data_IF_192326492505
#
_entry.id   IF_192326492505
#
_cell.length_a   1.000
_cell.length_b   1.000
_cell.length_c   1.000
_cell.angle_alpha   90.00
_cell.angle_beta   90.00
_cell.angle_gamma   90.00
#
_symmetry.space_group_name_H-M   'P 1'
#
loop_
_entity.id
_entity.type
_entity.pdbx_description
1 polymer ?
#
# COMPACT_ATOMS: atom_id res chain seq x y z
N UNK A 1 65.73 -5.60 34.37
CA UNK A 1 64.93 -7.17 33.13
C UNK A 1 63.45 -7.22 33.40
N UNK A 2 62.79 -6.82 32.52
CA UNK A 2 60.99 -6.40 32.13
C UNK A 2 60.52 -7.99 31.86
N UNK A 3 59.99 -9.05 32.51
CA UNK A 3 59.48 -9.78 31.53
C UNK A 3 57.57 -9.27 31.36
N UNK A 4 57.16 -8.50 29.94
CA UNK A 4 56.16 -8.17 29.57
C UNK A 4 55.12 -9.78 29.77
N UNK A 5 54.18 -9.64 29.85
CA UNK A 5 53.01 -10.72 29.95
C UNK A 5 52.47 -10.54 28.59
N UNK A 6 51.61 -11.28 27.31
CA UNK A 6 51.37 -11.07 26.60
C UNK A 6 49.94 -10.40 26.51
N UNK A 7 49.69 -9.52 25.82
CA UNK A 7 48.65 -9.28 25.75
C UNK A 7 47.91 -9.84 24.55
N UNK A 8 46.61 -10.47 25.53
CA UNK A 8 45.79 -11.57 24.49
C UNK A 8 44.76 -10.40 23.71
N UNK A 9 45.03 -10.60 22.11
CA UNK A 9 44.49 -9.84 21.37
C UNK A 9 43.32 -10.26 21.15
N UNK A 10 42.10 -10.50 21.71
CA UNK A 10 40.31 -10.38 21.80
C UNK A 10 39.87 -9.95 19.93
N UNK A 11 40.57 -10.63 19.31
CA UNK A 11 39.72 -10.03 18.06
C UNK A 11 37.74 -10.47 17.98
N UNK A 12 37.56 -9.02 17.32
CA UNK A 12 35.93 -8.86 17.70
C UNK A 12 35.33 -9.64 17.36
N UNK A 13 35.44 -10.81 16.58
CA UNK A 13 34.42 -11.99 16.70
C UNK A 13 33.74 -12.73 18.30
N UNK A 14 34.43 -12.26 18.77
CA UNK A 14 34.33 -12.58 20.30
C UNK A 14 32.87 -12.43 20.94
N UNK A 15 32.29 -11.10 20.84
CA UNK A 15 31.08 -10.41 21.53
C UNK A 15 30.34 -10.91 20.79
N UNK A 16 29.71 -11.24 19.58
CA UNK A 16 28.55 -11.71 19.64
C UNK A 16 28.20 -13.08 20.14
N UNK A 17 29.22 -13.93 20.64
CA UNK A 17 29.23 -15.01 21.40
C UNK A 17 28.77 -14.51 22.83
N UNK A 18 28.81 -13.80 23.67
CA UNK A 18 28.90 -13.11 24.43
C UNK A 18 27.83 -13.40 25.66
N UNK A 19 26.19 -12.94 24.96
CA UNK A 19 25.08 -13.32 25.78
C UNK A 19 24.45 -14.31 25.24
N UNK A 20 25.22 -15.06 23.77
CA UNK A 20 23.72 -16.21 23.70
C UNK A 20 24.94 -17.47 23.64
N UNK A 21 25.52 -17.18 24.39
CA UNK A 21 26.68 -18.41 24.64
C UNK A 21 26.11 -19.46 25.82
N UNK A 22 24.65 -19.32 26.80
CA UNK A 22 24.66 -19.70 27.40
C UNK A 22 23.08 -20.61 27.13
N UNK A 23 23.08 -20.25 25.38
CA UNK A 23 21.54 -20.80 24.90
C UNK A 23 21.85 -22.31 24.68
N UNK A 24 21.14 -23.51 25.28
CA UNK A 24 21.24 -24.68 24.77
C UNK A 24 20.22 -24.90 23.39
N UNK A 25 20.39 -26.34 23.07
CA UNK A 25 19.94 -26.76 21.62
C UNK A 25 18.00 -26.11 21.33
N UNK A 26 17.31 -26.35 22.71
CA UNK A 26 16.06 -25.74 22.73
C UNK A 26 16.21 -24.34 22.70
N UNK A 27 16.69 -23.32 23.43
CA UNK A 27 16.58 -22.19 23.25
C UNK A 27 17.16 -21.40 21.83
N UNK A 28 18.13 -22.02 21.31
CA UNK A 28 18.37 -21.66 19.90
C UNK A 28 16.99 -22.03 18.82
N UNK A 29 16.06 -23.14 18.96
CA UNK A 29 14.87 -23.60 18.57
C UNK A 29 13.78 -22.88 18.75
N UNK A 30 13.86 -22.01 20.29
CA UNK A 30 12.81 -21.04 20.93
C UNK A 30 13.07 -19.91 19.72
N UNK A 31 14.73 -19.40 20.04
CA UNK A 31 14.42 -18.35 19.67
C UNK A 31 14.70 -18.03 18.03
N UNK A 32 15.25 -19.11 17.13
CA UNK A 32 14.59 -18.95 15.60
C UNK A 32 12.92 -18.96 15.82
N UNK A 33 12.27 -19.93 15.68
CA UNK A 33 10.54 -19.47 15.84
C UNK A 33 10.14 -18.37 16.20
N UNK A 34 10.72 -17.27 17.42
CA UNK A 34 10.35 -16.22 18.17
C UNK A 34 11.40 -15.47 17.05
N UNK A 35 12.01 -15.31 16.25
CA UNK A 35 12.50 -14.82 15.26
C UNK A 35 11.64 -14.79 13.62
N UNK A 36 11.46 -16.10 13.62
CA UNK A 36 10.44 -15.97 12.33
C UNK A 36 9.13 -15.31 12.84
N UNK A 37 8.56 -15.40 14.27
CA UNK A 37 7.65 -14.67 14.65
C UNK A 37 7.71 -13.51 14.53
N UNK A 38 8.47 -12.54 14.84
CA UNK A 38 9.26 -10.85 15.21
C UNK A 38 8.70 -10.78 13.32
N UNK A 39 9.64 -11.60 12.92
CA UNK A 39 9.68 -10.86 11.10
C UNK A 39 8.40 -11.13 10.63
N UNK A 40 7.67 -11.82 10.70
CA UNK A 40 6.05 -12.09 10.14
C UNK A 40 5.24 -11.11 10.80
N UNK A 41 5.28 -10.50 11.80
CA UNK A 41 4.61 -9.62 12.64
C UNK A 41 5.18 -8.23 12.07
N UNK A 42 6.33 -8.03 11.60
CA UNK A 42 7.45 -6.77 11.72
C UNK A 42 6.13 -6.84 9.64
N UNK A 43 6.54 -7.80 9.17
CA UNK A 43 6.22 -7.75 7.93
C UNK A 43 4.20 -7.49 7.40
N UNK A 44 3.42 -8.19 8.98
CA UNK A 44 2.12 -7.76 8.81
C UNK A 44 1.89 -6.43 8.92
N UNK A 45 2.03 -5.51 9.40
CA UNK A 45 1.68 -4.15 8.99
C UNK A 45 1.92 -3.56 7.56
N UNK A 46 2.79 -4.41 6.42
CA UNK A 46 2.47 -3.98 5.24
C UNK A 46 1.25 -4.66 4.38
N UNK A 47 0.98 -5.61 5.07
CA UNK A 47 0.03 -6.39 4.21
C UNK A 47 -1.20 -5.69 4.71
N UNK A 48 -1.78 -5.10 6.25
CA UNK A 48 -2.46 -4.13 6.34
C UNK A 48 -2.55 -3.01 5.85
N UNK A 49 -1.60 -2.55 5.38
CA UNK A 49 -1.67 -1.27 4.33
C UNK A 49 -2.54 -1.45 3.15
N UNK A 50 -2.02 -2.85 2.12
CA UNK A 50 -2.80 -3.23 1.14
C UNK A 50 -4.48 -3.52 1.23
N UNK A 51 -4.50 -4.76 2.39
CA UNK A 51 -5.86 -4.45 2.48
C UNK A 51 -6.70 -3.10 3.16
N UNK A 52 -5.89 -2.05 3.42
CA UNK A 52 -6.58 -0.70 3.46
C UNK A 52 -6.78 0.29 1.67
N UNK A 53 -5.66 -0.15 1.02
CA UNK A 53 -5.73 0.09 0.00
C UNK A 53 -6.56 -0.28 -1.14
N UNK A 54 -7.35 -1.70 -0.63
CA UNK A 54 -8.67 -2.29 -1.36
C UNK A 54 -9.63 -1.83 -0.98
N UNK A 55 -9.82 -1.19 0.31
CA UNK A 55 -11.27 -0.50 0.81
C UNK A 55 -10.90 0.59 0.63
N UNK A 56 -10.20 1.47 0.06
CA UNK A 56 -10.34 2.97 -0.32
C UNK A 56 -10.16 2.63 -1.62
N UNK A 57 -9.88 1.94 -2.55
CA UNK A 57 -10.18 1.69 -3.86
C UNK A 57 -11.80 1.30 -4.11
N UNK A 58 -12.05 0.53 -3.30
CA UNK A 58 -13.21 -0.08 -3.19
C UNK A 58 -14.60 0.82 -3.24
N UNK A 59 -14.29 2.09 -2.22
CA UNK A 59 -14.98 3.21 -2.26
C UNK A 59 -14.63 4.13 -3.37
N UNK A 60 -13.44 4.16 -3.96
CA UNK A 60 -13.46 5.15 -4.92
C UNK A 60 -14.17 5.03 -6.48
N UNK A 61 -14.17 3.51 -7.24
CA UNK A 61 -14.87 2.66 -7.53
C UNK A 61 -16.63 2.95 -7.50
N UNK A 62 -17.10 3.00 -6.50
CA UNK A 62 -18.55 3.04 -5.77
C UNK A 62 -18.93 4.48 -6.25
N UNK A 63 -18.26 5.67 -6.13
CA UNK A 63 -18.19 6.58 -6.44
C UNK A 63 -18.58 6.96 -7.59
N UNK A 64 -17.34 6.76 -8.45
CA UNK A 64 -16.83 6.65 -10.13
C UNK A 64 -18.56 6.05 -10.68
N UNK A 65 -18.69 4.99 -10.02
CA UNK A 65 -20.00 4.37 -10.89
C UNK A 65 -21.08 5.14 -10.64
N UNK A 66 -21.83 5.67 -9.33
CA UNK A 66 -22.34 6.39 -9.17
C UNK A 66 -23.05 7.74 -9.43
N UNK A 67 -21.32 8.32 -10.22
CA UNK A 67 -21.37 9.73 -10.88
C UNK A 67 -21.65 9.62 -12.34
N UNK A 68 -21.52 8.24 -12.65
CA UNK A 68 -21.47 7.83 -14.06
C UNK A 68 -23.03 7.55 -14.71
N UNK A 69 -23.87 7.70 -14.08
CA UNK A 69 -24.90 6.99 -14.14
C UNK A 69 -26.44 7.45 -14.12
N UNK A 70 -26.74 8.19 -14.82
CA UNK A 70 -27.51 9.19 -14.94
C UNK A 70 -29.21 8.38 -15.41
N UNK A 71 -29.20 7.31 -16.04
CA UNK A 71 -30.28 6.81 -16.39
C UNK A 71 -30.25 4.96 -16.15
N UNK A 72 -31.55 5.07 -14.96
CA UNK A 72 -32.44 3.60 -14.79
C UNK A 72 -32.23 3.06 -13.44
N UNK A 73 -33.18 2.83 -12.69
CA UNK A 73 -33.49 2.57 -11.64
C UNK A 73 -32.73 0.93 -11.05
N UNK A 74 -32.94 -0.04 -12.07
CA UNK A 74 -32.59 -1.49 -12.12
C UNK A 74 -30.74 -2.12 -11.77
N UNK A 75 -30.51 -0.89 -12.17
CA UNK A 75 -28.49 -0.40 -12.36
C UNK A 75 -28.23 -0.38 -10.89
N UNK A 76 -28.99 0.48 -10.59
CA UNK A 76 -28.30 1.33 -9.13
C UNK A 76 -28.56 0.41 -8.01
N UNK A 77 -29.75 -0.95 -7.84
CA UNK A 77 -29.53 -1.92 -6.74
C UNK A 77 -28.51 -2.78 -7.03
N UNK A 78 -27.51 -3.00 -8.25
CA UNK A 78 -27.17 -4.02 -8.64
C UNK A 78 -25.31 -3.52 -8.38
N UNK A 79 -25.21 -2.20 -8.58
CA UNK A 79 -23.87 -1.47 -8.25
C UNK A 79 -24.06 -1.26 -6.73
N UNK A 80 -24.89 -1.12 -5.88
CA UNK A 80 -24.69 -0.85 -4.49
C UNK A 80 -24.48 -2.20 -3.65
N UNK A 81 -25.43 -3.39 -4.43
CA UNK A 81 -24.80 -4.70 -3.82
C UNK A 81 -23.43 -5.48 -4.15
N UNK A 82 -23.17 -5.06 -5.07
CA UNK A 82 -21.89 -5.28 -5.63
C UNK A 82 -20.66 -4.86 -4.80
N UNK A 83 -20.74 -3.16 -4.15
CA UNK A 83 -20.59 -2.31 -3.66
C UNK A 83 -20.19 -3.13 -1.71
N UNK A 84 -21.31 -3.42 -1.47
CA UNK A 84 -21.38 -3.75 0.02
C UNK A 84 -20.81 -5.06 0.25
N UNK A 85 -20.83 -6.16 -0.49
CA UNK A 85 -19.85 -7.42 -1.40
C UNK A 85 -18.17 -6.90 -1.40
N UNK A 86 -17.91 -6.10 -1.82
CA UNK A 86 -16.56 -6.15 -1.82
C UNK A 86 -16.29 -5.50 -0.37
N UNK A 87 -16.87 -4.63 -0.15
CA UNK A 87 -16.47 -4.09 1.83
C UNK A 87 -16.40 -5.19 2.46
N UNK A 88 -17.43 -6.25 2.85
CA UNK A 88 -17.75 -7.53 3.36
C UNK A 88 -16.22 -8.29 3.14
N UNK A 89 -16.29 -8.71 2.18
CA UNK A 89 -15.23 -9.28 1.61
C UNK A 89 -13.26 -8.61 1.97
N UNK A 90 -13.22 -7.32 2.37
CA UNK A 90 -12.47 -6.81 2.79
C UNK A 90 -12.02 -6.25 4.42
N UNK A 91 -13.45 -6.49 4.82
CA UNK A 91 -13.61 -6.62 6.76
C UNK A 91 -12.86 -8.48 6.63
N UNK A 92 -13.81 -9.15 6.31
CA UNK A 92 -13.25 -10.71 6.53
C UNK A 92 -11.79 -10.66 6.07
N UNK A 93 -10.91 -10.19 5.38
CA UNK A 93 -9.69 -10.23 5.19
C UNK A 93 -8.87 -9.42 6.55
N UNK A 94 -9.74 -8.29 6.72
CA UNK A 94 -8.88 -8.06 7.90
C UNK A 94 -8.86 -8.57 9.29
N UNK A 95 -9.98 -9.53 9.43
CA UNK A 95 -10.15 -10.22 10.61
C UNK A 95 -9.31 -11.29 10.45
N UNK A 96 -9.04 -12.16 9.40
CA UNK A 96 -7.96 -13.45 8.68
C UNK A 96 -6.73 -12.91 9.18
N UNK A 97 -6.36 -11.20 8.67
CA UNK A 97 -5.50 -10.99 9.23
C UNK A 97 -5.17 -11.04 10.88
N UNK A 98 -5.63 -10.06 11.46
CA UNK A 98 -5.75 -10.50 12.67
C UNK A 98 -5.67 -11.45 13.58
N UNK A 99 -6.30 -12.41 13.06
CA UNK A 99 -5.96 -13.94 13.43
C UNK A 99 -4.43 -14.79 13.77
N UNK A 100 -4.38 -14.17 12.50
CA UNK A 100 -2.78 -14.67 12.25
C UNK A 100 -1.73 -13.90 12.90
N UNK A 101 -1.82 -12.50 12.60
CA UNK A 101 -0.93 -11.33 13.59
C UNK A 101 -1.28 -12.37 15.50
N UNK A 102 -1.87 -12.37 15.70
CA UNK A 102 -2.54 -12.64 17.06
C UNK A 102 -1.91 -13.81 17.08
N UNK A 103 -1.94 -14.63 16.03
CA UNK A 103 -0.81 -16.29 16.65
C UNK A 103 0.43 -15.96 16.65
N UNK A 104 1.31 -15.33 15.40
CA UNK A 104 2.21 -14.77 15.31
C UNK A 104 3.10 -14.03 16.74
N UNK A 105 2.56 -13.08 16.94
CA UNK A 105 2.91 -12.05 17.94
C UNK A 105 3.07 -12.84 19.33
N UNK A 106 1.74 -13.58 19.60
CA UNK A 106 2.01 -15.00 20.56
C UNK A 106 3.12 -15.79 20.72
N UNK A 107 3.28 -16.37 19.68
CA UNK A 107 4.94 -17.08 19.24
C UNK A 107 5.93 -16.37 19.55
N UNK A 108 5.68 -14.98 19.01
CA UNK A 108 7.15 -14.28 19.20
C UNK A 108 6.94 -14.10 20.79
N UNK A 109 6.17 -13.19 21.30
CA UNK A 109 6.06 -12.50 22.69
C UNK A 109 6.19 -14.33 23.60
N UNK A 110 5.73 -15.30 23.79
CA UNK A 110 6.15 -16.58 24.15
C UNK A 110 8.03 -17.20 24.13
N UNK A 111 8.38 -17.29 22.92
CA UNK A 111 9.34 -17.69 22.24
C UNK A 111 10.11 -17.20 23.17
N UNK A 112 10.49 -15.68 22.99
CA UNK A 112 11.63 -14.95 23.84
C UNK A 112 11.45 -14.91 24.96
N UNK A 113 10.37 -14.81 25.34
CA UNK A 113 9.86 -14.86 27.10
C UNK A 113 10.71 -15.95 27.74
N UNK A 114 10.30 -17.05 27.02
CA UNK A 114 10.36 -18.61 27.66
C UNK A 114 12.18 -18.83 27.49
N UNK A 115 12.55 -18.25 26.55
CA UNK A 115 14.38 -18.40 26.54
C UNK A 115 14.86 -17.46 27.14
N UNK A 116 14.32 -16.28 27.89
CA UNK A 116 15.34 -15.35 28.35
C UNK A 116 15.13 -15.74 29.62
N UNK A 117 14.06 -16.15 30.51
CA UNK A 117 13.85 -17.02 31.38
C UNK A 117 15.21 -17.87 31.92
N UNK A 118 14.73 -19.10 30.68
CA UNK A 118 15.97 -20.07 30.76
C UNK A 118 17.27 -19.58 30.79
N UNK A 119 17.70 -19.12 30.11
CA UNK A 119 19.13 -18.81 29.59
C UNK A 119 19.54 -17.52 31.08
N UNK A 120 18.54 -16.64 31.61
CA UNK A 120 19.17 -15.80 32.79
C UNK A 120 19.07 -16.69 34.03
N UNK A 121 17.84 -17.79 34.50
CA UNK A 121 18.28 -18.68 35.20
C UNK A 121 19.38 -19.52 35.18
N UNK A 122 20.01 -20.00 33.82
CA UNK A 122 21.01 -20.98 33.86
C UNK A 122 22.63 -19.72 34.18
N UNK A 123 22.06 -19.21 33.84
CA UNK A 123 23.35 -17.47 33.81
C UNK A 123 23.43 -17.03 35.49
N UNK A 124 22.53 -17.07 36.29
CA UNK A 124 22.58 -17.26 37.75
C UNK A 124 22.68 -17.99 38.66
N UNK A 125 22.53 -19.29 38.37
CA UNK A 125 23.16 -20.29 38.60
C UNK A 125 24.68 -20.78 38.42
N UNK A 126 24.77 -20.62 37.39
CA UNK A 126 26.48 -20.52 37.35
C UNK A 126 27.29 -19.67 37.35
N UNK A 127 26.89 -18.01 37.52
CA UNK A 127 27.78 -17.15 38.43
C UNK A 127 27.39 -17.32 39.58
N UNK A 128 26.50 -17.56 40.13
CA UNK A 128 26.83 -18.23 41.66
C UNK A 128 27.72 -18.96 42.45
N UNK A 129 27.68 -19.97 41.11
CA UNK A 129 28.54 -21.40 41.35
C UNK A 129 30.09 -21.38 41.46
N UNK A 130 30.10 -20.19 40.14
CA UNK A 130 31.69 -19.66 39.95
C UNK A 130 32.00 -18.83 41.08
N UNK A 131 31.49 -17.63 41.74
CA UNK A 131 31.55 -16.73 42.96
C UNK A 131 31.77 -17.84 44.09
N UNK A 132 31.05 -19.04 44.55
CA UNK A 132 31.57 -19.40 46.03
C UNK A 132 32.55 -20.17 45.67
N UNK A 133 32.91 -20.31 44.27
CA UNK A 133 34.03 -21.25 44.30
C UNK A 133 35.66 -20.53 44.30
N UNK A 134 35.56 -19.01 44.48
CA UNK A 134 36.31 -18.20 44.49
C UNK A 134 37.46 -18.33 45.92
N UNK A 135 38.51 -18.08 45.79
CA UNK A 135 39.09 -18.39 46.97
C UNK A 135 38.86 -17.09 48.23
N UNK A 136 39.04 -16.99 49.38
CA UNK A 136 38.88 -16.63 50.51
C UNK A 136 39.63 -14.24 49.87
N UNK A 137 40.82 -15.14 49.46
CA UNK A 137 41.75 -13.97 49.38
C UNK A 137 40.53 -12.77 47.59
N UNK A 138 40.23 -13.88 47.24
CA UNK A 138 39.23 -12.91 45.80
C UNK A 138 38.19 -12.02 46.43
N UNK A 139 37.48 -12.17 47.53
CA UNK A 139 36.48 -11.19 48.69
C UNK A 139 37.60 -10.16 49.66
N UNK A 140 38.66 -10.17 49.79
CA UNK A 140 39.77 -9.44 50.89
C UNK A 140 40.33 -8.20 49.79
N UNK A 141 40.40 -8.84 48.79
CA UNK A 141 41.22 -8.17 47.72
C UNK A 141 40.30 -6.83 46.92
N UNK A 142 39.37 -6.97 47.08
CA UNK A 142 38.11 -5.86 46.70
C UNK A 142 37.64 -5.50 48.18
N UNK A 143 37.53 -4.06 47.88
CA UNK A 143 37.05 -2.97 48.62
C UNK A 143 36.13 -3.55 48.76
N UNK A 144 34.60 -3.25 50.18
CA UNK A 144 33.72 -3.75 50.16
C UNK A 144 32.53 -3.01 49.22
N UNK A 145 32.90 -2.60 47.91
CA UNK A 145 32.14 -2.37 46.80
C UNK A 145 32.57 -3.97 45.97
N UNK A 146 33.34 -4.96 46.04
CA UNK A 146 33.16 -5.92 45.45
C UNK A 146 32.31 -6.76 45.44
N UNK A 147 31.93 -6.71 46.91
CA UNK A 147 30.59 -7.82 47.55
C UNK A 147 29.43 -7.12 46.82
N UNK A 148 29.28 -5.63 46.61
CA UNK A 148 28.48 -5.23 46.26
C UNK A 148 27.83 -5.44 44.69
N UNK A 149 29.10 -5.72 44.38
CA UNK A 149 28.94 -5.41 42.63
C UNK A 149 28.65 -6.49 42.11
N UNK A 150 29.76 -8.18 42.79
CA UNK A 150 28.96 -9.53 42.83
C UNK A 150 27.21 -9.05 42.91
N UNK A 151 26.63 -9.03 44.06
CA UNK A 151 25.24 -8.84 44.26
C UNK A 151 24.36 -8.12 43.58
N UNK A 152 24.99 -6.87 42.48
CA UNK A 152 24.56 -6.35 41.89
C UNK A 152 24.66 -7.17 40.56
N UNK A 153 25.71 -8.25 40.03
CA UNK A 153 25.75 -8.95 38.99
C UNK A 153 25.00 -10.21 38.82
N UNK A 154 24.41 -10.72 40.25
CA UNK A 154 23.35 -11.46 39.97
C UNK A 154 22.02 -10.92 39.72
N UNK A 155 21.71 -9.59 40.25
CA UNK A 155 20.15 -8.94 40.66
C UNK A 155 19.95 -8.02 39.40
N UNK A 156 20.41 -6.87 38.95
CA UNK A 156 20.73 -6.00 38.05
C UNK A 156 21.23 -6.09 36.88
N UNK A 157 22.33 -7.22 36.23
CA UNK A 157 23.12 -7.32 35.59
C UNK A 157 22.07 -8.23 34.96
N UNK A 158 21.64 -9.42 35.62
CA UNK A 158 21.06 -10.70 35.23
C UNK A 158 19.52 -10.24 34.53
N UNK A 159 18.66 -8.94 35.29
CA UNK A 159 17.80 -8.54 34.79
C UNK A 159 17.86 -7.77 33.59
N UNK A 160 18.70 -6.65 33.38
CA UNK A 160 19.36 -5.87 32.03
C UNK A 160 19.52 -7.27 30.69
N UNK A 161 20.29 -8.66 31.19
CA UNK A 161 20.14 -9.37 29.89
C UNK A 161 18.76 -9.89 29.91
N UNK A 162 17.97 -10.11 30.26
CA UNK A 162 16.60 -10.26 30.57
C UNK A 162 15.84 -9.81 30.18
N UNK A 163 15.56 -8.25 30.10
CA UNK A 163 14.89 -7.24 29.28
C UNK A 163 15.37 -7.43 27.60
N UNK A 164 16.84 -7.62 27.71
CA UNK A 164 17.49 -7.24 26.26
C UNK A 164 17.14 -8.61 25.17
N UNK A 165 16.98 -9.42 26.17
CA UNK A 165 16.11 -10.30 25.32
C UNK A 165 15.27 -10.88 25.38
N UNK A 166 14.16 -10.54 25.80
CA UNK A 166 12.78 -11.02 26.14
C UNK A 166 12.40 -9.84 25.23
N UNK A 167 12.56 -8.26 25.37
CA UNK A 167 11.54 -7.15 24.22
C UNK A 167 12.45 -6.66 23.79
N UNK A 168 13.87 -6.52 23.88
CA UNK A 168 14.49 -5.28 22.41
C UNK A 168 15.09 -6.07 21.59
N UNK A 169 15.61 -7.10 21.90
CA UNK A 169 15.58 -8.09 20.58
C UNK A 169 14.59 -8.88 19.42
N UNK A 170 13.34 -8.61 19.76
CA UNK A 170 12.63 -9.19 18.42
C UNK A 170 11.75 -8.20 18.28
N UNK A 171 12.10 -6.43 19.28
CA UNK A 171 11.66 -5.13 18.75
C UNK A 171 12.73 -5.05 17.56
N UNK A 172 13.77 -4.79 17.76
CA UNK A 172 14.47 -4.71 16.71
C UNK A 172 14.64 -5.06 15.50
N UNK A 173 14.11 -6.66 15.25
CA UNK A 173 14.50 -7.79 14.17
C UNK A 173 12.55 -7.35 13.52
N UNK A 174 11.59 -7.09 14.30
CA UNK A 174 9.90 -6.72 14.08
C UNK A 174 10.57 -5.07 13.46
N UNK A 175 11.18 -4.26 13.70
CA UNK A 175 11.15 -2.75 13.49
C UNK A 175 12.27 -2.61 11.97
N UNK A 176 13.46 -3.80 12.31
CA UNK A 176 14.42 -3.82 11.12
C UNK A 176 13.62 -4.88 9.75
N UNK A 177 12.66 -5.64 9.99
CA UNK A 177 11.68 -6.30 9.06
C UNK A 177 10.45 -5.82 8.79
N UNK A 178 10.36 -4.89 9.25
CA UNK A 178 8.89 -3.93 8.71
C UNK A 178 9.82 -2.79 7.90
N UNK A 179 10.67 -2.29 7.99
CA UNK A 179 11.43 -1.82 7.55
C UNK A 179 12.02 -2.25 6.29
N UNK A 180 12.72 -3.19 6.04
CA UNK A 180 13.12 -3.73 4.66
C UNK A 180 12.12 -4.26 3.91
N UNK A 181 10.61 -5.16 4.33
CA UNK A 181 9.68 -5.08 4.11
C UNK A 181 8.71 -3.48 3.55
N UNK A 182 8.99 -2.86 4.13
CA UNK A 182 7.82 -1.62 3.31
C UNK A 182 9.07 -0.91 2.38
N UNK A 183 10.06 -1.19 1.92
CA UNK A 183 11.15 -0.46 1.40
C UNK A 183 10.69 -1.36 -0.16
N UNK A 184 10.60 -2.46 0.12
CA UNK A 184 10.34 -3.71 -0.94
C UNK A 184 9.34 -3.47 -1.44
N UNK A 185 7.67 -3.25 -0.49
CA UNK A 185 6.47 -2.77 -0.64
C UNK A 185 6.31 -1.76 -1.70
N UNK A 186 7.32 -0.84 -1.14
CA UNK A 186 7.01 0.36 -1.94
C UNK A 186 7.48 0.86 -3.35
N UNK A 187 8.66 -0.21 -3.24
CA UNK A 187 9.56 -0.06 -5.08
C UNK A 187 8.16 -1.01 -5.57
N UNK A 188 7.49 -2.54 -4.98
CA UNK A 188 6.63 -3.14 -5.74
C UNK A 188 5.57 -2.70 -5.75
N UNK A 189 4.61 -1.45 -5.45
CA UNK A 189 3.49 -1.42 -5.44
C UNK A 189 3.58 0.44 -7.12
N UNK A 190 5.14 1.25 -6.57
CA UNK A 190 5.35 2.45 -7.31
C UNK A 190 6.49 2.59 -7.03
N UNK A 191 7.41 1.85 -7.98
CA UNK A 191 8.58 2.36 -8.27
C UNK A 191 9.20 3.32 -8.11
N UNK A 192 8.74 4.50 -8.97
CA UNK A 192 8.60 5.77 -9.43
C UNK A 192 8.31 7.03 -7.68
N UNK A 193 7.32 6.44 -7.33
CA UNK A 193 7.47 7.11 -5.71
C UNK A 193 8.23 6.90 -4.45
N UNK A 194 8.54 5.41 -4.61
CA UNK A 194 9.75 5.08 -3.89
C UNK A 194 11.16 5.76 -4.40
N UNK A 195 11.60 5.57 -5.77
CA UNK A 195 12.82 6.47 -5.51
C UNK A 195 12.41 8.13 -5.52
N UNK A 196 11.56 8.82 -5.64
CA UNK A 196 11.61 10.02 -4.56
C UNK A 196 11.47 10.31 -3.59
N UNK A 197 11.01 9.13 -2.79
CA UNK A 197 11.14 9.07 -1.18
C UNK A 197 12.62 8.74 -0.91
N UNK A 198 13.46 8.06 -1.60
CA UNK A 198 14.77 7.52 -1.26
C UNK A 198 16.06 8.76 -0.65
N UNK A 199 15.87 9.65 -1.52
CA UNK A 199 17.21 10.80 -0.52
C UNK A 199 16.31 11.39 0.33
N UNK A 200 14.84 11.52 0.85
CA UNK A 200 14.41 11.78 1.79
C UNK A 200 14.66 11.33 3.52
N UNK A 201 14.39 9.67 2.64
CA UNK A 201 14.96 8.48 4.22
C UNK A 201 16.75 8.98 4.60
N UNK A 202 17.78 9.41 3.69
CA UNK A 202 18.91 9.88 4.34
C UNK A 202 18.49 11.26 4.86
N UNK A 203 17.87 12.01 4.87
CA UNK A 203 17.83 13.46 5.58
C UNK A 203 16.85 13.17 6.86
N UNK A 204 16.59 12.29 7.13
CA UNK A 204 15.89 12.07 8.23
C UNK A 204 17.03 11.14 9.07
N UNK A 205 17.79 10.17 8.62
CA UNK A 205 18.82 9.46 9.64
C UNK A 205 20.14 10.14 9.72
N UNK A 206 20.42 11.10 8.62
CA UNK A 206 21.59 11.95 9.04
C UNK A 206 21.92 12.41 10.68
N UNK A 207 21.34 13.67 10.62
CA UNK A 207 20.51 14.44 11.95
C UNK A 207 20.26 13.49 12.97
N UNK A 208 20.14 12.30 13.09
CA UNK A 208 19.78 11.29 14.26
C UNK A 208 20.95 10.62 14.21
N UNK A 209 21.82 10.24 13.41
CA UNK A 209 23.23 9.66 13.62
C UNK A 209 23.85 11.46 14.96
N UNK A 210 23.84 11.99 14.07
CA UNK A 210 24.79 13.38 14.23
C UNK A 210 24.70 13.90 15.77
N UNK A 211 23.14 14.21 16.18
CA UNK A 211 22.52 14.49 17.39
C UNK A 211 22.80 12.89 18.25
N UNK A 212 22.71 11.76 17.88
CA UNK A 212 23.07 10.49 18.61
C UNK A 212 24.23 10.75 19.58
N UNK A 213 25.49 11.18 18.60
CA UNK A 213 26.89 11.32 18.97
C UNK A 213 26.92 12.43 19.44
N UNK A 214 26.80 13.50 19.28
CA UNK A 214 26.62 14.82 20.22
C UNK A 214 25.53 14.93 21.49
N UNK A 215 24.69 13.77 22.15
CA UNK A 215 24.37 13.65 22.86
C UNK A 215 24.75 12.77 23.78
N UNK A 216 25.48 11.68 23.12
CA UNK A 216 26.63 10.93 23.95
C UNK A 216 27.65 11.73 24.49
N UNK A 217 27.72 12.63 23.85
CA UNK A 217 29.35 13.56 24.57
C UNK A 217 28.99 14.68 25.35
N UNK A 218 27.54 14.93 25.22
CA UNK A 218 26.94 15.79 26.66
C UNK A 218 26.78 15.17 27.49
N UNK A 219 26.16 13.74 27.57
CA UNK A 219 25.60 12.79 28.77
C UNK A 219 26.58 12.31 29.35
N UNK A 220 28.25 12.22 28.58
CA UNK A 220 29.02 12.04 29.09
C UNK A 220 30.02 12.80 29.95
N UNK A 221 29.86 14.38 29.59
CA UNK A 221 30.43 15.46 30.09
C UNK A 221 29.58 15.63 31.35
N UNK A 222 28.04 15.39 31.48
CA UNK A 222 27.43 15.79 32.37
C UNK A 222 27.72 14.84 33.57
N UNK A 223 27.82 13.48 33.27
CA UNK A 223 27.60 12.29 34.35
C UNK A 223 28.87 12.18 34.86
N UNK A 224 30.33 13.14 34.29
CA UNK A 224 31.24 13.39 35.11
C UNK A 224 31.50 14.38 35.71
N UNK A 225 30.99 16.03 35.62
CA UNK A 225 30.42 16.97 36.26
C UNK A 225 29.62 16.15 37.51
N UNK A 226 28.52 15.51 37.41
CA UNK A 226 27.97 15.02 38.52
C UNK A 226 28.76 13.78 39.17
N UNK A 227 29.40 13.21 38.96
CA UNK A 227 30.41 12.37 40.08
C UNK A 227 31.21 12.94 41.16
N UNK A 228 31.90 14.27 40.54
CA UNK A 228 32.22 15.23 42.07
C UNK A 228 31.78 15.59 42.71
N UNK A 229 30.04 15.90 42.19
CA UNK A 229 28.97 16.37 43.47
C UNK A 229 28.88 15.38 44.15
N UNK A 230 28.65 13.74 43.84
CA UNK A 230 28.60 12.69 44.17
C UNK A 230 29.66 12.46 45.31
N UNK A 231 31.26 12.97 45.35
CA UNK A 231 32.02 12.23 45.69
C UNK A 231 32.19 13.48 46.35
N UNK A 232 31.83 14.91 46.79
CA UNK A 232 31.73 15.60 47.29
C UNK A 232 30.80 15.29 48.66
N UNK A 233 29.59 14.95 48.76
CA UNK A 233 28.39 14.30 49.15
C UNK A 233 29.18 13.29 49.90
N UNK A 234 29.69 12.06 49.63
CA UNK A 234 30.23 10.97 50.30
C UNK A 234 31.06 11.51 51.69
N UNK A 235 32.21 12.01 51.21
CA UNK A 235 33.13 12.58 51.72
C UNK A 235 32.60 13.59 53.34
N UNK A 236 31.61 13.89 53.08
CA UNK A 236 30.83 14.62 53.60
C UNK A 236 29.76 14.25 54.63
N UNK A 237 28.89 13.20 53.78
CA UNK A 237 28.10 11.88 54.60
C UNK A 237 29.18 10.97 55.57
N UNK A 238 29.96 10.06 54.88
CA UNK A 238 31.29 9.65 55.62
C UNK A 238 32.18 9.88 56.73
N UNK A 239 32.10 11.33 57.04
CA UNK A 239 32.24 12.27 58.20
C UNK A 239 31.82 13.33 58.99
N UNK A 240 30.40 13.21 58.66
CA UNK A 240 29.18 13.42 58.74
C UNK A 240 29.29 14.28 60.65
N UNK A 241 29.79 13.56 61.46
CA UNK A 241 30.12 13.83 63.30
C UNK A 241 30.91 15.11 62.65
N UNK A 242 32.18 15.22 61.84
CA UNK A 242 33.14 16.41 61.65
C UNK A 242 32.45 17.25 61.32
N UNK A 243 31.86 17.44 59.95
CA UNK A 243 30.91 18.52 59.35
C UNK A 243 30.22 19.67 60.40
N UNK A 244 29.41 18.73 61.52
CA UNK A 244 28.85 19.16 62.56
C UNK A 244 29.81 20.02 63.20
N UNK A 245 30.43 19.01 64.28
CA UNK A 245 31.51 19.86 64.80
C UNK A 245 32.12 20.92 64.52
N UNK A 246 32.92 21.15 63.39
CA UNK A 246 33.52 22.57 62.62
C UNK A 246 32.17 23.46 62.49
N UNK A 247 30.97 23.31 62.30
CA UNK A 247 29.76 23.73 61.47
C UNK A 247 29.70 24.48 60.23
N UNK A 248 30.22 23.38 59.54
CA UNK A 248 30.74 23.52 58.44
C UNK A 248 29.69 23.14 57.34
N UNK A 249 27.91 23.04 57.22
CA UNK A 249 27.05 22.39 56.37
C UNK A 249 27.27 23.86 55.72
N UNK A 250 26.68 25.01 55.82
CA UNK A 250 26.62 25.73 55.30
C UNK A 250 28.02 25.92 54.15
N UNK A 251 28.91 25.56 54.44
CA UNK A 251 30.45 25.71 53.07
C UNK A 251 30.08 24.58 52.54
N UNK A 252 29.56 23.50 52.85
CA UNK A 252 29.59 22.36 51.93
C UNK A 252 28.81 22.64 51.36
N UNK A 253 27.22 22.45 51.42
CA UNK A 253 26.42 22.94 50.46
C UNK A 253 26.37 24.13 49.49
N UNK A 254 27.10 25.23 49.66
CA UNK A 254 27.90 26.35 48.72
C UNK A 254 28.54 25.49 48.05
N UNK A 255 29.63 24.42 47.88
CA UNK A 255 30.71 23.98 47.13
C UNK A 255 29.87 23.17 46.69
N UNK A 256 28.76 22.71 47.01
CA UNK A 256 28.12 21.59 46.59
C UNK A 256 27.10 22.31 44.88
N UNK A 257 26.20 22.75 45.35
CA UNK A 257 25.49 23.89 44.69
C UNK A 257 26.56 24.40 43.35
N UNK A 258 27.50 25.00 44.00
CA UNK A 258 28.57 25.44 43.09
C UNK A 258 29.01 24.36 41.60
N UNK A 259 29.08 23.24 42.54
CA UNK A 259 29.18 21.81 41.00
C UNK A 259 28.58 21.43 40.79
N UNK A 260 27.36 21.55 41.10
CA UNK A 260 25.81 21.61 40.48
C UNK A 260 25.44 22.56 39.25
N UNK A 261 25.69 23.61 39.65
CA UNK A 261 25.90 24.87 38.24
C UNK A 261 26.38 24.14 36.86
N UNK A 262 27.32 23.35 36.74
CA UNK A 262 28.32 23.29 36.26
C UNK A 262 26.98 21.93 35.20
N UNK A 263 26.61 21.10 36.14
CA UNK A 263 25.17 19.88 35.83
C UNK A 263 23.99 20.63 35.08
N UNK A 264 24.32 21.62 35.97
CA UNK A 264 22.70 22.33 35.08
C UNK A 264 23.09 22.90 33.61
N UNK A 265 23.76 23.99 33.95
CA UNK A 265 24.19 24.25 32.52
C UNK A 265 24.44 23.16 31.13
N UNK A 266 24.67 22.18 31.36
CA UNK A 266 25.03 20.90 30.71
C UNK A 266 23.97 20.35 30.09
N UNK A 267 22.85 20.47 30.86
CA UNK A 267 21.62 19.65 31.32
C UNK A 267 21.00 21.09 30.18
N UNK A 268 20.82 21.96 30.60
CA UNK A 268 20.28 22.89 29.89
C UNK A 268 20.56 22.72 28.16
N UNK A 269 22.30 22.90 28.24
CA UNK A 269 22.80 22.38 26.93
C UNK A 269 21.96 21.18 25.83
N UNK A 270 22.11 20.19 26.39
CA UNK A 270 20.86 19.00 26.64
C UNK A 270 19.76 18.94 25.68
N UNK A 271 18.81 19.78 27.18
CA UNK A 271 17.49 19.74 26.85
C UNK A 271 17.52 20.57 25.43
N UNK A 272 18.19 21.82 24.91
CA UNK A 272 18.15 22.84 23.59
C UNK A 272 17.90 21.07 22.55
N UNK A 273 19.26 20.72 22.81
CA UNK A 273 19.53 19.60 21.58
C UNK A 273 18.35 19.24 21.45
N UNK A 274 18.02 17.76 22.69
CA UNK A 274 16.99 17.36 22.73
C UNK A 274 15.26 18.12 21.90
N UNK A 275 15.28 19.29 22.34
CA UNK A 275 14.04 19.88 21.63
C UNK A 275 14.28 19.89 20.19
N UNK A 276 15.51 20.73 20.09
CA UNK A 276 15.70 20.58 18.42
C UNK A 276 15.63 19.40 17.69
N UNK A 277 16.20 18.64 18.18
CA UNK A 277 15.52 16.57 17.58
C UNK A 277 14.05 16.44 17.50
N UNK A 278 13.67 16.76 18.21
CA UNK A 278 11.81 16.88 18.05
C UNK A 278 11.32 17.67 17.46
N UNK A 279 11.51 18.69 17.64
CA UNK A 279 11.21 19.98 16.34
C UNK A 279 11.81 19.07 14.83
N UNK A 280 12.86 18.49 14.78
CA UNK A 280 13.01 18.49 13.10
C UNK A 280 12.24 16.64 13.06
N UNK A 281 11.44 16.35 14.03
CA UNK A 281 10.80 15.41 13.43
C UNK A 281 9.66 15.52 12.38
N UNK A 282 9.58 17.11 12.60
CA UNK A 282 8.39 17.82 11.47
C UNK A 282 8.56 17.66 10.24
N UNK A 283 10.21 17.32 9.74
CA UNK A 283 10.29 17.42 8.65
C UNK A 283 9.62 15.77 7.62
N UNK A 284 9.21 14.78 9.01
CA UNK A 284 8.64 14.14 8.14
C UNK A 284 7.35 14.52 7.67
N UNK A 285 6.40 15.43 8.27
CA UNK A 285 5.17 15.75 7.61
C UNK A 285 5.72 16.88 6.32
N UNK A 286 6.58 17.57 6.32
CA UNK A 286 6.98 17.87 5.07
C UNK A 286 6.95 16.67 4.09
N UNK A 287 8.14 15.66 4.24
CA UNK A 287 7.69 14.15 3.79
C UNK A 287 6.57 13.90 2.80
N UNK A 288 6.02 13.37 4.11
CA UNK A 288 4.44 13.13 3.87
C UNK A 288 3.94 13.98 2.83
N UNK A 289 3.90 15.49 3.06
CA UNK A 289 3.26 16.64 1.96
C UNK A 289 3.67 16.35 0.65
N UNK A 290 5.33 15.86 0.40
CA UNK A 290 5.83 16.11 -1.04
C UNK A 290 5.00 14.73 -1.53
N UNK A 291 5.45 13.55 -0.99
CA UNK A 291 4.86 12.64 -1.33
C UNK A 291 3.30 12.07 -1.90
N UNK A 292 2.52 13.20 -0.82
CA UNK A 292 0.80 12.91 -1.38
C UNK A 292 1.41 14.13 -2.23
N UNK A 293 1.63 15.13 -2.68
CA UNK A 293 1.27 15.91 -3.55
C UNK A 293 2.05 15.33 -4.82
N UNK A 294 2.90 14.70 -4.85
CA UNK A 294 3.38 14.16 -5.84
C UNK A 294 3.03 12.75 -6.52
N UNK A 295 2.38 11.85 -5.50
CA UNK A 295 1.53 10.74 -5.76
C UNK A 295 -0.06 11.23 -6.44
N UNK A 296 -0.34 12.47 -5.58
CA UNK A 296 -2.06 12.71 -6.22
C UNK A 296 -1.10 13.69 -7.88
N UNK A 297 -0.41 14.25 -8.19
CA UNK A 297 -0.14 14.41 -9.87
C UNK A 297 0.00 13.34 -10.24
N UNK A 298 0.76 11.95 -9.83
CA UNK A 298 0.81 11.09 -10.51
C UNK A 298 -1.07 10.62 -11.04
N UNK A 299 -1.70 10.12 -10.58
CA UNK A 299 -3.10 9.61 -10.42
C UNK A 299 -4.10 10.70 -11.65
N UNK A 300 -3.54 12.32 -11.04
CA UNK A 300 -3.88 13.25 -12.25
C UNK A 300 -3.93 13.14 -13.02
N UNK A 301 -2.94 13.09 -13.83
CA UNK A 301 -2.35 12.96 -15.20
C UNK A 301 -3.00 11.58 -15.77
N UNK A 302 -3.36 9.92 -15.08
CA UNK A 302 -3.77 9.54 -16.04
C UNK A 302 -5.18 9.06 -16.01
N UNK A 303 -6.16 9.85 -15.43
CA UNK A 303 -7.82 10.19 -15.14
C UNK A 303 -8.02 10.97 -16.41
N UNK A 304 -7.21 11.99 -17.43
CA UNK A 304 -7.77 12.14 -18.24
C UNK A 304 -7.74 11.23 -20.00
N UNK A 305 -6.60 10.58 -19.83
CA UNK A 305 -6.53 9.72 -20.71
C UNK A 305 -7.25 8.87 -20.79
N UNK A 306 -8.25 8.01 -19.26
CA UNK A 306 -9.37 6.97 -19.11
C UNK A 306 -10.33 7.34 -20.35
N UNK A 307 -10.96 9.12 -20.12
CA UNK A 307 -11.53 9.39 -21.12
C UNK A 307 -11.96 9.07 -22.34
N UNK A 308 -10.96 9.36 -22.80
CA UNK A 308 -10.50 9.09 -24.40
C UNK A 308 -10.83 8.02 -24.77
N UNK A 309 -9.84 6.76 -23.76
CA UNK A 309 -10.51 5.64 -24.10
C UNK A 309 -11.78 5.23 -24.30
N UNK A 310 -12.35 5.50 -23.03
CA UNK A 310 -14.63 5.84 -23.37
C UNK A 310 -14.89 6.12 -24.32
N UNK A 311 -14.27 7.60 -25.00
CA UNK A 311 -14.98 8.23 -25.79
C UNK A 311 -14.71 7.13 -26.60
N UNK A 312 -13.68 6.68 -27.33
CA UNK A 312 -12.66 5.98 -28.43
C UNK A 312 -13.94 4.37 -28.19
N UNK A 313 -13.98 3.64 -27.30
CA UNK A 313 -15.03 2.64 -26.99
C UNK A 313 -16.46 3.26 -27.37
N UNK A 314 -16.75 4.00 -26.79
CA UNK A 314 -18.39 4.33 -26.92
C UNK A 314 -18.46 4.52 -28.89
N UNK A 315 -17.74 5.24 -29.34
CA UNK A 315 -17.54 5.51 -31.30
C UNK A 315 -17.55 4.28 -31.21
N UNK A 316 -16.61 3.58 -31.19
CA UNK A 316 -16.16 1.56 -31.74
C UNK A 316 -17.45 1.00 -31.83
N UNK A 317 -18.12 1.04 -30.23
CA UNK A 317 -19.38 0.08 -30.59
C UNK A 317 -20.32 0.84 -31.42
N UNK A 318 -20.19 2.27 -31.73
CA UNK A 318 -21.72 2.73 -33.07
C UNK A 318 -21.07 2.45 -34.02
N UNK A 319 -19.96 2.61 -34.65
CA UNK A 319 -19.10 1.98 -35.61
C UNK A 319 -19.71 0.27 -36.26
N UNK A 320 -19.24 -0.68 -35.03
CA UNK A 320 -19.69 -1.78 -35.33
C UNK A 320 -21.36 -2.20 -35.19
N UNK A 321 -22.37 -1.41 -34.30
CA UNK A 321 -23.73 -1.37 -34.56
C UNK A 321 -23.47 -1.18 -36.33
N UNK A 322 -22.81 -0.38 -36.82
CA UNK A 322 -23.62 0.06 -38.49
C UNK A 322 -23.27 -0.47 -39.26
N UNK A 323 -22.05 -1.31 -38.80
CA UNK A 323 -21.41 -2.47 -39.61
C UNK A 323 -21.86 -4.00 -39.43
N UNK A 324 -21.98 -4.25 -38.19
CA UNK A 324 -23.27 -5.60 -38.21
C UNK A 324 -24.50 -5.31 -38.46
N UNK A 325 -24.96 -4.05 -38.89
CA UNK A 325 -26.65 -4.08 -39.44
C UNK A 325 -26.59 -4.73 -40.73
N UNK A 326 -27.01 -5.77 -41.11
CA UNK A 326 -27.92 -6.59 -42.09
C UNK A 326 -28.97 -5.45 -42.66
N UNK A 327 -28.51 -5.13 -43.96
CA UNK A 327 -29.34 -4.59 -44.89
C UNK A 327 -30.61 -5.28 -45.12
N UNK A 328 -31.72 -4.82 -45.65
CA UNK A 328 -32.84 -5.61 -46.16
C UNK A 328 -32.81 -5.94 -47.67
N UNK A 329 -32.54 -5.08 -47.82
CA UNK A 329 -32.63 -4.70 -49.39
C UNK A 329 -30.77 -4.74 -49.55
N UNK A 330 -29.95 -6.14 -49.47
CA UNK A 330 -28.31 -6.57 -50.06
C UNK A 330 -28.18 -6.50 -51.63
N UNK A 331 -27.87 -5.61 -52.25
CA UNK A 331 -27.25 -5.22 -53.29
C UNK A 331 -25.94 -6.40 -53.37
N UNK A 332 -25.72 -6.61 -52.45
CA UNK A 332 -24.23 -7.60 -53.19
C UNK A 332 -24.88 -8.83 -52.86
N UNK A 333 -25.96 -9.76 -52.15
CA UNK A 333 -26.22 -10.55 -52.20
C UNK A 333 -26.73 -11.37 -53.73
N UNK A 334 -26.06 -12.92 -53.99
CA UNK A 334 -25.83 -13.50 -55.36
C UNK A 334 -26.65 -14.40 -55.43
N UNK A 335 -27.85 -14.05 -54.25
CA UNK A 335 -29.00 -15.73 -54.51
C UNK A 335 -30.44 -15.49 -54.97
N UNK A 336 -29.96 -14.27 -55.77
CA UNK A 336 -31.05 -13.76 -56.36
C UNK A 336 -31.43 -14.72 -58.05
N UNK A 337 -32.26 -14.33 -58.84
CA UNK A 337 -32.32 -15.15 -60.08
C UNK A 337 -32.20 -14.33 -60.82
N UNK A 338 -30.87 -14.51 -61.91
CA UNK A 338 -30.92 -13.98 -63.14
C UNK A 338 -31.53 -14.62 -64.41
N UNK A 339 -32.06 -13.33 -65.23
CA UNK A 339 -32.99 -14.01 -66.13
C UNK A 339 -31.69 -14.17 -67.28
N UNK A 340 -32.02 -14.96 -68.09
CA UNK A 340 -31.02 -15.11 -69.31
C UNK A 340 -31.74 -14.17 -70.38
N UNK A 341 -32.90 -13.73 -70.42
CA UNK A 341 -33.41 -12.76 -71.39
C UNK A 341 -34.54 -12.16 -70.81
N UNK A 342 -34.33 -10.37 -70.79
CA UNK A 342 -35.16 -9.47 -70.48
C UNK A 342 -35.78 -8.91 -71.16
N UNK A 343 -36.95 -9.12 -71.77
CA UNK A 343 -37.98 -8.41 -73.00
C UNK A 343 -38.57 -6.97 -72.07
N UNK A 344 -38.53 -6.65 -71.04
CA UNK A 344 -38.50 -5.52 -70.22
C UNK A 344 -40.31 -5.36 -70.54
N UNK A 345 -40.81 -6.47 -69.96
CA UNK A 345 -42.34 -6.16 -69.38
C UNK A 345 -42.62 -5.37 -67.80
N UNK A 346 -42.96 -4.60 -67.06
CA UNK A 346 -43.27 -4.31 -66.04
C UNK A 346 -44.83 -4.24 -65.80
N UNK A 347 -45.20 -4.45 -64.50
CA UNK A 347 -46.20 -5.02 -63.87
C UNK A 347 -46.55 -4.72 -62.36
N UNK A 348 -46.97 -3.42 -61.85
CA UNK A 348 -47.84 -3.33 -60.55
C UNK A 348 -48.92 -3.68 -60.42
N UNK A 349 -49.33 -4.73 -59.32
CA UNK A 349 -50.33 -5.27 -58.61
C UNK A 349 -51.03 -4.73 -57.59
N UNK A 350 -51.90 -3.97 -57.20
CA UNK A 350 -52.39 -3.71 -56.32
C UNK A 350 -51.05 -2.81 -55.34
N UNK A 351 -50.26 -2.30 -55.56
CA UNK A 351 -49.49 -1.65 -54.84
C UNK A 351 -49.12 -0.98 -54.06
N UNK A 352 -48.98 -0.87 -52.24
CA UNK A 352 -49.22 0.08 -51.40
C UNK A 352 -47.60 0.46 -50.81
N UNK A 353 -47.96 1.92 -51.11
CA UNK A 353 -45.90 2.22 -50.55
C UNK A 353 -46.17 2.89 -49.92
N UNK A 354 -45.63 3.14 -48.34
CA UNK A 354 -45.04 4.50 -47.44
C UNK A 354 -43.69 4.58 -47.60
N UNK A 355 -43.11 5.79 -47.38
CA UNK A 355 -41.58 6.08 -47.30
C UNK A 355 -41.29 5.67 -45.92
N UNK A 356 -40.48 5.19 -45.54
CA UNK A 356 -40.03 4.70 -43.57
C UNK A 356 -40.23 6.46 -42.95
N UNK A 357 -39.52 7.19 -43.81
CA UNK A 357 -39.06 8.59 -43.13
C UNK A 357 -40.29 9.41 -43.20
N UNK A 358 -41.76 8.91 -43.07
CA UNK A 358 -42.93 9.20 -42.91
C UNK A 358 -43.79 8.45 -43.28
N UNK A 359 -44.33 7.46 -42.35
CA UNK A 359 -44.83 5.86 -42.25
C UNK A 359 -46.50 6.51 -42.19
N UNK A 360 -46.88 8.35 -41.54
CA UNK A 360 -48.25 7.95 -41.90
C UNK A 360 -48.61 8.51 -43.09
N UNK A 361 -47.93 9.21 -44.12
CA UNK A 361 -48.33 9.28 -45.52
C UNK A 361 -48.68 8.09 -46.56
N UNK A 362 -48.94 7.66 -46.63
CA UNK A 362 -49.49 7.02 -48.01
C UNK A 362 -48.95 7.51 -49.10
N UNK A 363 -48.33 6.87 -50.10
CA UNK A 363 -48.00 7.98 -51.30
C UNK A 363 -48.63 6.89 -52.74
N UNK A 364 -48.79 5.46 -52.28
CA UNK A 364 -49.23 4.82 -53.73
C UNK A 364 -50.36 4.53 -52.53
N UNK A 365 -51.21 3.96 -53.25
CA UNK A 365 -52.80 3.36 -52.72
C UNK A 365 -53.23 2.25 -53.83
N UNK A 366 -53.44 1.03 -53.91
CA UNK A 366 -53.78 -0.24 -54.85
C UNK A 366 -53.46 0.35 -56.24
N UNK A 367 -52.08 0.72 -56.53
CA UNK A 367 -51.51 0.92 -57.36
C UNK A 367 -51.76 0.19 -59.04
N UNK A 368 -52.02 0.02 -60.13
CA UNK A 368 -51.95 -1.07 -61.05
C UNK A 368 -51.51 -0.21 -61.83
N UNK A 369 -50.65 -1.19 -62.60
CA UNK A 369 -50.33 -0.59 -64.10
C UNK A 369 -49.40 -1.48 -64.73
N UNK A 370 -49.69 -1.60 -66.34
CA UNK A 370 -48.67 -2.52 -66.57
C UNK A 370 -48.31 -2.34 -68.22
N UNK A 371 -46.99 -2.18 -68.22
CA UNK A 371 -46.38 -1.31 -69.38
C UNK A 371 -45.68 -2.58 -70.41
N UNK A 372 -46.04 -2.98 -71.45
CA UNK A 372 -46.02 -3.90 -72.38
C UNK A 372 -44.12 -3.80 -72.58
N UNK A 373 -43.59 -4.58 -73.01
CA UNK A 373 -42.29 -4.85 -73.48
C UNK A 373 -41.91 -4.09 -75.03
N UNK A 374 -40.95 -3.40 -75.03
CA UNK A 374 -40.45 -2.68 -75.80
C UNK A 374 -41.61 -1.21 -75.85
N UNK A 375 -42.42 -1.13 -74.82
CA UNK A 375 -43.22 0.48 -75.35
C UNK A 375 -43.20 1.33 -74.32
N UNK A 376 -42.73 2.42 -74.80
CA UNK A 376 -42.58 3.94 -74.26
C UNK A 376 -44.17 4.32 -73.53
N UNK A 377 -43.88 4.45 -71.62
CA UNK A 377 -45.38 5.00 -71.02
C UNK A 377 -44.71 6.59 -70.59
N UNK A 378 -45.64 7.36 -70.57
CA UNK A 378 -45.75 8.49 -69.61
C UNK A 378 -46.22 8.84 -68.91
N UNK A 379 -45.62 8.55 -67.43
CA UNK A 379 -46.67 9.02 -66.28
C UNK A 379 -46.56 10.36 -66.10
N UNK A 380 -48.05 10.94 -66.18
CA UNK A 380 -48.33 12.15 -65.86
C UNK A 380 -49.54 12.61 -64.58
N UNK A 381 -49.13 13.65 -64.16
CA UNK A 381 -49.85 13.68 -62.74
C UNK A 381 -49.37 14.96 -61.71
N UNK A 382 -50.29 15.47 -61.32
CA UNK A 382 -49.88 16.43 -60.02
C UNK A 382 -48.74 16.46 -59.25
N UNK A 383 -47.71 17.13 -58.81
CA UNK A 383 -47.30 17.09 -57.53
C UNK A 383 -47.48 16.40 -56.43
N UNK A 384 -46.79 15.38 -55.86
CA UNK A 384 -47.42 14.17 -54.96
C UNK A 384 -47.68 13.44 -55.44
N UNK A 385 -48.25 12.68 -56.40
CA UNK A 385 -48.80 11.57 -56.76
C UNK A 385 -48.36 10.25 -57.12
N UNK A 386 -46.88 10.03 -56.47
CA UNK A 386 -46.53 8.71 -56.12
C UNK A 386 -45.75 8.69 -58.08
N UNK A 387 -45.36 9.35 -59.12
CA UNK A 387 -44.14 9.24 -60.04
C UNK A 387 -43.32 8.66 -59.91
N UNK A 388 -42.44 9.35 -59.35
CA UNK A 388 -40.65 9.26 -59.09
C UNK A 388 -40.73 8.11 -58.04
N UNK A 389 -41.72 7.76 -57.09
CA UNK A 389 -42.01 6.55 -56.16
C UNK A 389 -42.14 5.68 -57.13
N UNK A 390 -43.01 5.12 -58.17
CA UNK A 390 -42.92 4.07 -59.01
C UNK A 390 -41.82 3.71 -59.65
N UNK A 391 -40.84 4.82 -59.74
CA UNK A 391 -39.56 4.59 -60.63
C UNK A 391 -38.70 4.10 -59.35
N UNK A 392 -39.15 4.53 -58.26
CA UNK A 392 -38.09 3.89 -57.36
C UNK A 392 -37.99 2.41 -56.87
N UNK A 393 -39.67 1.85 -57.03
CA UNK A 393 -40.27 0.85 -56.17
C UNK A 393 -39.31 -0.07 -57.60
N UNK A 394 -39.54 0.00 -59.18
CA UNK A 394 -38.88 -0.59 -60.53
C UNK A 394 -37.62 -0.95 -60.31
N UNK A 395 -37.07 0.30 -60.02
CA UNK A 395 -35.39 0.35 -59.29
C UNK A 395 -35.27 -0.51 -57.86
N UNK A 396 -36.07 -1.22 -57.43
CA UNK A 396 -36.02 -1.28 -55.84
C UNK A 396 -34.77 -1.15 -55.15
N UNK A 397 -35.15 0.24 -54.80
CA UNK A 397 -34.53 1.23 -53.85
C UNK A 397 -35.87 1.37 -52.67
N UNK A 398 -36.68 0.96 -52.18
CA UNK A 398 -37.66 0.19 -51.64
C UNK A 398 -38.48 -0.93 -52.14
N UNK A 399 -38.72 -1.88 -51.00
CA UNK A 399 -39.43 -2.79 -51.54
C UNK A 399 -41.35 -1.94 -50.73
N UNK A 400 -42.21 -2.63 -52.24
CA UNK A 400 -43.67 -2.40 -51.63
C UNK A 400 -44.12 -2.79 -50.16
N UNK A 401 -44.68 -2.13 -49.63
CA UNK A 401 -45.48 -2.47 -48.30
C UNK A 401 -46.43 -3.48 -48.37
N UNK A 402 -47.10 -3.22 -49.22
CA UNK A 402 -48.27 -4.79 -49.72
C UNK A 402 -48.34 -4.82 -51.62
N UNK A 403 -48.94 -5.70 -52.04
CA UNK A 403 -48.99 -5.88 -53.37
C UNK A 403 -47.24 -6.11 -54.01
N UNK A 404 -47.74 -6.81 -55.79
CA UNK A 404 -46.50 -6.74 -56.21
C UNK A 404 -46.04 -6.22 -57.26
N UNK A 405 -44.42 -5.72 -57.42
CA UNK A 405 -43.84 -5.38 -58.69
C UNK A 405 -43.05 -6.66 -59.52
N UNK A 406 -43.40 -6.59 -60.05
CA UNK A 406 -42.91 -7.73 -61.65
C UNK A 406 -42.14 -7.31 -62.60
N UNK A 407 -41.06 -7.51 -63.20
CA UNK A 407 -40.64 -7.79 -63.90
C UNK A 407 -40.30 -8.86 -64.97
N UNK A 408 -41.02 -9.49 -66.30
CA UNK A 408 -41.39 -10.00 -66.95
C UNK A 408 -42.19 -11.24 -66.01
N UNK A 409 -43.21 -10.77 -65.48
CA UNK A 409 -43.67 -11.90 -64.65
C UNK A 409 -43.06 -12.56 -63.22
N UNK A 410 -41.64 -11.70 -62.79
CA UNK A 410 -40.92 -12.40 -61.36
C UNK A 410 -40.99 -11.01 -60.86
N UNK A 411 -41.18 -11.81 -59.42
CA UNK A 411 -41.37 -10.86 -58.80
C UNK A 411 -39.94 -10.29 -58.32
N UNK A 412 -39.96 -8.93 -58.47
CA UNK A 412 -38.55 -7.99 -58.36
C UNK A 412 -37.74 -8.25 -56.92
N UNK A 413 -38.96 -8.62 -56.21
CA UNK A 413 -37.45 -9.04 -54.93
C UNK A 413 -36.73 -10.56 -54.83
N UNK A 414 -37.42 -11.23 -56.09
CA UNK A 414 -36.83 -12.69 -56.72
C UNK A 414 -35.47 -12.21 -57.57
N UNK A 415 -35.46 -11.30 -58.04
CA UNK A 415 -34.42 -11.10 -59.09
C UNK A 415 -33.35 -10.65 -58.16
N UNK A 416 -31.99 -10.64 -58.75
CA UNK A 416 -30.55 -10.19 -58.16
C UNK A 416 -30.59 -9.08 -59.26
N UNK A 417 -29.71 -7.66 -57.91
CA UNK A 417 -29.58 -6.76 -58.39
C UNK A 417 -28.30 -6.59 -58.91
N UNK A 418 -27.46 -7.39 -59.30
CA UNK A 418 -25.97 -6.93 -59.42
C UNK A 418 -25.59 -7.97 -60.69
#
# INVERSE_FOLDING_TARGET
>A
MTAGAPASTTTAGSVSRGVLAFADRLDVLLMALGALGAVADGCSYNLLLVFASDVVNSLGRGHAAAQQQQGGASAATTSGVRFMHDVEKSCLNYVYLALAVLSVAFLEGYCWSRTSERQVRRIRRLYLQAMLRQEPGFFDSGDAAATVDIIGGISKDASVIQEVLTEKVPLFLMHSTAFISGLAFSIYFSWRLALAASPLVLLLVIPGLIYGKYLLRLSRKSRHEYAKANFLVEQALGSIKTVYSFTAEKRILQRYATILNGTTKLGIKQGIAKGLVVGCTGIAFAIWAFLAWYGSRSLGVALPELKHLTEASIAATRILEQMNRVPQINADDSKGLMLDRLRGEIKFESVHFVYPSRPDMPVLQDFNLQIPAGQTVALVGSSGSGKSTAIALVQRFYDASEGTVKIDEVDIKELQLK
#
